data_IF_928557708582
#
_entry.id   IF_928557708582
#
_cell.length_a   1.000
_cell.length_b   1.000
_cell.length_c   1.000
_cell.angle_alpha   90.00
_cell.angle_beta   90.00
_cell.angle_gamma   90.00
#
_symmetry.space_group_name_H-M   'P 1'
#
loop_
_entity.id
_entity.type
_entity.pdbx_description
1 polymer ?
#
# COMPACT_ATOMS: atom_id res chain seq x y z
N UNK A 1 18.50 8.60 10.13
CA UNK A 1 17.71 8.03 11.61
C UNK A 1 16.96 6.98 11.01
N UNK A 2 16.26 6.27 11.50
CA UNK A 2 14.97 5.24 11.31
C UNK A 2 14.67 5.29 12.10
N UNK A 3 13.61 5.56 11.19
CA UNK A 3 11.41 5.38 12.04
C UNK A 3 11.78 4.40 13.12
N UNK A 4 10.92 4.55 13.69
CA UNK A 4 10.50 3.12 14.32
C UNK A 4 9.11 2.75 14.19
N UNK A 5 9.70 1.94 13.47
CA UNK A 5 7.84 1.66 13.00
C UNK A 5 6.59 0.85 13.65
N UNK A 6 5.39 0.93 13.50
CA UNK A 6 4.18 0.72 14.21
C UNK A 6 3.99 -0.80 13.80
N UNK A 7 3.52 -1.58 14.78
CA UNK A 7 2.65 -3.14 14.37
C UNK A 7 1.35 -2.72 14.72
N UNK A 8 0.11 -3.07 13.78
CA UNK A 8 -0.84 -3.22 13.60
C UNK A 8 -1.51 -4.65 12.60
N UNK A 9 -2.53 -4.97 13.51
CA UNK A 9 -3.29 -6.44 12.41
C UNK A 9 -4.60 -5.72 12.03
N UNK A 10 -4.87 -6.40 11.29
CA UNK A 10 -5.91 -6.75 10.31
C UNK A 10 -6.42 -7.76 10.04
N UNK A 11 -7.68 -7.91 10.26
CA UNK A 11 -8.30 -9.22 9.52
C UNK A 11 -8.12 -9.14 8.09
N UNK A 12 -7.68 -10.57 7.38
CA UNK A 12 -7.84 -10.72 5.99
C UNK A 12 -9.12 -11.05 5.58
N UNK A 13 -9.45 -10.52 4.49
CA UNK A 13 -10.95 -10.77 3.34
C UNK A 13 -10.37 -11.45 2.38
N UNK A 14 -11.41 -12.24 2.00
CA UNK A 14 -11.92 -13.62 0.76
C UNK A 14 -12.72 -12.20 0.36
N UNK A 15 -12.46 -12.32 -1.47
CA UNK A 15 -13.14 -11.48 -2.37
C UNK A 15 -14.13 -12.90 -2.90
N UNK A 16 -15.16 -12.86 -2.57
CA UNK A 16 -16.17 -13.61 -3.48
C UNK A 16 -16.41 -13.33 -4.87
N UNK A 17 -16.79 -13.99 -6.05
CA UNK A 17 -16.94 -15.61 -5.58
C UNK A 17 -15.65 -16.41 -5.65
N UNK A 18 -14.49 -15.69 -6.40
CA UNK A 18 -13.37 -16.25 -7.02
C UNK A 18 -12.58 -16.71 -5.49
N UNK A 19 -12.47 -16.51 -4.54
CA UNK A 19 -11.54 -16.55 -3.46
C UNK A 19 -9.89 -16.84 -3.50
N UNK A 20 -9.92 -15.93 -4.86
CA UNK A 20 -8.55 -16.09 -5.26
C UNK A 20 -8.07 -14.35 -4.47
N UNK A 21 -8.23 -13.34 -4.20
CA UNK A 21 -7.72 -12.19 -3.79
C UNK A 21 -7.90 -12.28 -2.29
N UNK A 22 -7.18 -12.19 -1.43
CA UNK A 22 -7.03 -11.53 0.03
C UNK A 22 -7.37 -10.44 0.01
N UNK A 23 -7.66 -9.00 0.45
CA UNK A 23 -7.73 -7.95 0.93
C UNK A 23 -7.70 -7.98 2.33
N UNK A 24 -6.46 -6.59 2.95
CA UNK A 24 -6.54 -6.18 3.58
C UNK A 24 -6.00 -4.68 3.52
N UNK A 25 -6.20 -4.22 5.34
CA UNK A 25 -6.67 -2.72 5.11
C UNK A 25 -4.98 -2.21 5.09
N UNK A 26 -5.07 -0.91 4.42
CA UNK A 26 -3.89 -0.33 4.51
C UNK A 26 -3.53 0.37 6.14
N UNK A 27 -3.20 0.60 6.93
CA UNK A 27 -2.90 1.91 8.05
C UNK A 27 -2.96 3.25 7.17
N UNK A 28 -4.01 3.98 7.43
CA UNK A 28 -4.56 5.03 7.25
C UNK A 28 -3.01 6.16 7.30
N UNK A 29 -2.66 5.88 8.35
CA UNK A 29 -1.09 7.25 8.71
C UNK A 29 -0.54 6.59 7.32
N UNK A 30 -0.55 5.23 7.10
CA UNK A 30 1.15 5.03 6.15
C UNK A 30 0.54 5.82 5.00
N UNK A 31 -0.69 6.20 4.34
CA UNK A 31 -0.96 6.69 3.12
C UNK A 31 -0.96 8.04 3.68
N UNK A 32 -1.43 8.67 4.43
CA UNK A 32 -1.68 9.95 4.92
C UNK A 32 0.35 10.81 5.16
N UNK A 33 1.06 9.76 5.65
CA UNK A 33 2.61 9.82 5.79
C UNK A 33 3.36 10.66 4.31
N UNK A 34 2.70 8.90 3.36
CA UNK A 34 3.38 9.04 2.24
C UNK A 34 2.95 10.38 1.40
N UNK A 35 1.63 10.98 1.33
CA UNK A 35 0.91 11.82 1.02
C UNK A 35 1.95 13.21 0.89
N UNK A 36 1.91 12.87 2.23
CA UNK A 36 2.09 14.54 3.20
C UNK A 36 4.25 14.93 2.46
N UNK A 37 4.79 13.63 2.67
CA UNK A 37 5.95 13.42 1.85
C UNK A 37 6.18 14.13 0.58
N UNK A 38 5.52 13.88 0.10
CA UNK A 38 5.55 14.22 -1.76
C UNK A 38 4.82 15.53 -1.41
N UNK A 39 4.10 15.80 -0.58
CA UNK A 39 3.37 17.52 -0.96
C UNK A 39 1.74 17.04 -1.92
N UNK A 40 1.61 16.41 -1.44
CA UNK A 40 -0.01 15.74 -1.82
C UNK A 40 -0.92 15.71 -0.79
N UNK A 41 -2.05 16.09 -1.24
CA UNK A 41 -3.46 15.28 -0.29
C UNK A 41 -3.65 13.69 -0.52
N UNK A 42 -3.90 13.26 0.42
CA UNK A 42 -4.29 11.43 0.47
C UNK A 42 -4.96 11.54 -0.95
N UNK A 43 -6.13 12.14 -1.04
CA UNK A 43 -7.26 12.07 -2.43
C UNK A 43 -5.70 12.33 -3.84
N UNK A 44 -5.74 12.70 -3.84
CA UNK A 44 -4.11 13.20 -5.10
C UNK A 44 -2.95 12.17 -5.00
N UNK A 45 -2.45 11.59 -3.92
CA UNK A 45 -1.90 10.41 -3.67
C UNK A 45 -2.66 8.98 -4.28
N UNK A 46 -3.18 8.72 -3.73
CA UNK A 46 -4.13 7.28 -3.99
C UNK A 46 -4.46 7.79 -5.80
N UNK A 47 -5.07 8.61 -6.23
CA UNK A 47 -5.32 8.54 -7.59
C UNK A 47 -3.69 8.62 -8.31
N UNK A 48 -2.90 9.17 -8.27
CA UNK A 48 -1.50 9.40 -8.85
C UNK A 48 -0.53 8.28 -8.49
N UNK A 49 -0.64 7.33 -7.58
CA UNK A 49 0.25 6.20 -7.04
C UNK A 49 -0.28 5.02 -6.79
N UNK A 50 0.76 3.64 -7.10
CA UNK A 50 -0.11 2.50 -7.16
C UNK A 50 0.79 1.72 -6.20
N UNK A 51 0.37 0.86 -5.35
CA UNK A 51 0.79 -0.04 -4.31
C UNK A 51 1.43 -0.75 -4.79
N UNK A 52 3.16 -1.34 -5.06
CA UNK A 52 4.06 -1.96 -5.41
C UNK A 52 4.28 -3.15 -4.63
N UNK A 53 3.88 -4.42 -4.86
CA UNK A 53 3.73 -5.79 -3.44
C UNK A 53 4.80 -6.33 -3.70
N UNK A 54 5.95 -6.03 -3.16
CA UNK A 54 7.26 -7.52 -3.35
C UNK A 54 7.47 -8.51 -2.22
N UNK A 55 7.32 -9.74 -2.40
CA UNK A 55 7.28 -10.42 -1.92
C UNK A 55 7.57 -11.99 -2.07
N UNK A 56 8.34 -12.95 -1.18
CA UNK A 56 8.82 -13.79 -1.57
C UNK A 56 8.16 -14.94 -0.35
N UNK A 57 8.42 -16.08 -0.35
CA UNK A 57 8.08 -17.24 0.04
C UNK A 57 7.72 -17.54 1.46
N UNK A 58 8.93 -16.83 2.04
CA UNK A 58 9.32 -16.83 3.69
C UNK A 58 8.95 -15.73 4.38
N UNK A 59 8.94 -14.48 4.28
CA UNK A 59 9.32 -13.19 4.61
C UNK A 59 7.60 -12.83 4.34
N UNK A 60 6.87 -12.93 3.56
CA UNK A 60 5.42 -12.29 3.08
C UNK A 60 5.37 -11.43 2.09
N UNK A 61 5.07 -9.92 2.50
CA UNK A 61 4.89 -9.27 1.63
C UNK A 61 5.61 -7.95 2.26
N UNK A 62 6.18 -7.13 1.64
CA UNK A 62 6.36 -5.83 1.46
C UNK A 62 5.66 -5.03 0.51
N UNK A 63 4.91 -3.79 0.84
CA UNK A 63 4.66 -2.55 -0.16
C UNK A 63 5.80 -1.74 0.13
N UNK A 64 5.92 -0.88 -1.31
CA UNK A 64 6.02 0.32 -1.65
C UNK A 64 4.86 0.77 -2.67
N UNK A 65 5.11 2.41 -2.54
CA UNK A 65 3.83 3.18 -3.86
C UNK A 65 5.31 3.68 -4.44
N UNK A 66 4.63 3.86 -5.91
CA UNK A 66 5.44 4.32 -6.93
C UNK A 66 4.12 4.75 -7.85
N UNK A 67 4.32 5.82 -8.54
CA UNK A 67 3.58 6.49 -9.10
C UNK A 67 3.23 5.90 -10.29
N UNK A 68 2.16 5.88 -10.95
CA UNK A 68 1.12 5.15 -11.78
C UNK A 68 1.52 5.59 -12.79
N UNK A 69 2.62 5.25 -13.49
CA UNK A 69 2.88 5.68 -14.99
C UNK A 69 2.10 5.29 -15.93
N UNK A 70 1.40 6.00 -16.45
CA UNK A 70 0.87 5.85 -17.81
C UNK A 70 1.46 5.95 -18.88
N UNK A 71 2.06 6.30 -18.99
CA UNK A 71 2.51 6.22 -20.11
C UNK A 71 3.20 5.79 -20.86
N UNK A 72 3.09 5.29 -20.52
CA UNK A 72 3.60 4.66 -21.27
C UNK A 72 4.17 4.75 -21.53
N UNK A 73 3.51 4.75 -21.41
CA UNK A 73 3.68 4.78 -21.48
C UNK A 73 4.21 4.88 -21.34
#
# INVERSE_FOLDING_TARGET
MVEIGYTKSYKMRSLLPAKRHITVAIPFEVIERQAAIRGLTVDEFVEQYVAVAEFNSFEGIHYTFKEANNNNG
#
